data_IF_144028984019
#
_entry.id   IF_144028984019
#
_cell.length_a   1.000
_cell.length_b   1.000
_cell.length_c   1.000
_cell.angle_alpha   90.00
_cell.angle_beta   90.00
_cell.angle_gamma   90.00
#
_symmetry.space_group_name_H-M   'P 1'
#
loop_
_entity.id
_entity.type
_entity.pdbx_description
1 polymer ?
#
# COMPACT_ATOMS: atom_id res chain seq x y z
N UNK A 1 -5.74 4.73 13.69
CA UNK A 1 -5.40 4.41 12.50
C UNK A 1 -6.44 4.34 11.85
N UNK A 2 -6.33 4.89 10.08
CA UNK A 2 -6.88 4.34 9.12
C UNK A 2 -5.41 4.29 8.43
N UNK A 3 -5.65 2.77 7.71
CA UNK A 3 -5.07 2.13 6.65
C UNK A 3 -5.81 2.66 5.39
N UNK A 4 -5.15 3.12 4.48
CA UNK A 4 -6.06 3.17 2.90
C UNK A 4 -5.24 2.94 1.81
N UNK A 5 -5.82 1.60 1.19
CA UNK A 5 -4.76 1.05 0.07
C UNK A 5 -6.13 0.93 -1.13
N UNK A 6 -5.41 0.91 -2.40
CA UNK A 6 -6.32 1.32 -3.83
C UNK A 6 -7.37 -0.31 -3.83
N UNK A 7 -6.74 -1.51 -4.07
CA UNK A 7 -7.75 -2.29 -3.91
C UNK A 7 -6.81 -3.73 -3.53
N UNK A 8 -7.91 -4.58 -2.72
CA UNK A 8 -7.25 -5.77 -2.50
C UNK A 8 -7.18 -6.98 -3.56
N UNK A 9 -6.28 -6.43 -4.19
CA UNK A 9 -5.68 -7.49 -5.52
C UNK A 9 -4.37 -8.39 -4.81
N UNK A 10 -4.32 -9.19 -5.36
CA UNK A 10 -2.73 -9.77 -4.73
C UNK A 10 -1.67 -8.47 -5.17
N UNK A 11 -0.54 -8.98 -4.26
CA UNK A 11 0.50 -7.72 -4.72
C UNK A 11 0.99 -7.13 -2.95
N UNK A 12 2.42 -6.86 -3.14
CA UNK A 12 3.02 -6.05 -1.83
C UNK A 12 2.16 -5.41 -1.16
N UNK A 13 1.41 -4.31 -1.52
CA UNK A 13 0.63 -3.52 -1.03
C UNK A 13 -0.29 -3.95 -0.10
N UNK A 14 -0.93 -4.91 -0.44
CA UNK A 14 -1.75 -5.32 0.43
C UNK A 14 -1.53 -6.20 1.29
N UNK A 15 -0.30 -6.94 1.09
CA UNK A 15 0.52 -7.85 2.06
C UNK A 15 1.08 -7.14 3.25
N UNK A 16 2.05 -5.62 2.79
CA UNK A 16 2.08 -4.55 3.84
C UNK A 16 1.07 -4.32 4.18
N UNK A 17 -0.20 -4.06 3.95
CA UNK A 17 -1.09 -3.43 5.02
C UNK A 17 -2.16 -4.37 5.66
N UNK A 18 -2.07 -5.34 5.36
CA UNK A 18 -2.32 -6.72 6.16
C UNK A 18 -1.73 -6.69 7.21
N UNK A 19 -0.62 -6.89 7.33
CA UNK A 19 1.42 -7.16 8.24
C UNK A 19 0.54 -5.72 9.09
N UNK A 20 1.21 -4.68 8.43
CA UNK A 20 0.62 -3.48 9.59
C UNK A 20 -0.40 -3.64 10.48
N UNK A 21 -1.50 -4.08 10.14
CA UNK A 21 -2.85 -4.32 10.76
C UNK A 21 -2.79 -5.35 11.70
N UNK A 22 -2.52 -6.44 11.09
CA UNK A 22 -2.50 -7.75 12.26
C UNK A 22 -1.13 -7.60 13.23
N UNK A 23 0.42 -6.90 13.19
CA UNK A 23 1.35 -7.08 13.57
C UNK A 23 1.23 -5.75 14.45
N UNK A 24 0.74 -4.46 14.13
CA UNK A 24 0.95 -3.24 14.91
C UNK A 24 0.89 -3.62 16.46
N UNK A 25 1.53 -2.78 17.52
CA UNK A 25 0.69 -2.93 19.04
C UNK A 25 -0.47 -2.60 19.05
N UNK A 26 -0.76 -3.37 20.48
CA UNK A 26 -1.96 -2.80 20.98
C UNK A 26 -2.72 -1.37 21.25
N UNK A 27 -1.38 -0.99 21.46
CA UNK A 27 -1.63 0.65 21.29
C UNK A 27 -2.03 1.28 19.98
N UNK A 28 -2.26 0.51 19.02
CA UNK A 28 -3.08 1.08 17.68
C UNK A 28 -3.87 0.06 17.43
N UNK A 29 -5.49 1.17 17.62
CA UNK A 29 -6.54 0.51 16.79
C UNK A 29 -6.34 1.00 15.31
N UNK A 30 -6.72 0.03 14.37
CA UNK A 30 -6.26 -0.03 12.98
C UNK A 30 -7.68 -0.18 12.30
N UNK A 31 -8.30 0.53 11.65
CA UNK A 31 -9.14 0.22 10.36
C UNK A 31 -8.42 0.29 9.21
N UNK A 32 -8.20 -1.16 8.06
CA UNK A 32 -8.08 -0.66 6.83
C UNK A 32 -9.36 -0.53 5.50
N UNK A 33 -8.63 -0.07 4.97
CA UNK A 33 -9.98 0.42 4.09
C UNK A 33 -9.03 0.04 2.29
N UNK A 34 -10.09 -0.37 1.19
CA UNK A 34 -9.31 -0.31 0.48
C UNK A 34 -10.63 -0.83 -0.62
N UNK A 35 -10.29 -0.79 -2.09
CA UNK A 35 -11.25 -1.16 -2.87
C UNK A 35 -11.37 -2.68 -3.39
N UNK A 36 -12.51 -3.10 -3.89
CA UNK A 36 -12.66 -4.71 -3.97
C UNK A 36 -11.56 -4.48 -5.58
N UNK A 37 -11.44 -6.04 -5.75
CA UNK A 37 -10.28 -6.71 -7.15
C UNK A 37 -11.34 -6.16 -8.30
N UNK A 38 -10.69 -5.89 -9.35
CA UNK A 38 -12.09 -6.28 -10.44
C UNK A 38 -11.94 -7.06 -11.37
N UNK A 39 -12.51 -7.48 -12.53
CA UNK A 39 -12.67 -8.60 -12.55
C UNK A 39 -11.49 -9.03 -13.58
N UNK A 40 -11.21 -10.07 -13.15
CA UNK A 40 -9.93 -10.70 -13.60
C UNK A 40 -8.47 -10.59 -12.84
N UNK A 41 -8.75 -9.69 -12.10
CA UNK A 41 -7.68 -9.62 -10.57
C UNK A 41 -7.91 -10.68 -9.87
N UNK A 42 -7.01 -11.35 -9.28
CA UNK A 42 -6.73 -12.26 -8.56
C UNK A 42 -7.18 -11.65 -7.09
N UNK A 43 -8.50 -11.92 -6.35
CA UNK A 43 -8.58 -11.73 -5.02
C UNK A 43 -7.51 -12.24 -3.98
N UNK A 44 -7.21 -11.30 -3.10
CA UNK A 44 -6.75 -11.35 -1.66
C UNK A 44 -7.19 -11.25 -0.28
N UNK A 45 -8.44 -11.32 -0.23
CA UNK A 45 -9.11 -11.21 0.74
C UNK A 45 -9.09 -12.34 1.38
N UNK A 46 -8.38 -13.06 1.16
CA UNK A 46 -7.86 -14.36 1.90
C UNK A 46 -7.10 -14.40 2.93
N UNK A 47 -6.27 -13.32 2.29
CA UNK A 47 -4.80 -12.90 3.03
C UNK A 47 -4.86 -12.59 4.61
N UNK A 48 -6.38 -11.30 4.58
CA UNK A 48 -6.38 -10.55 5.15
C UNK A 48 -7.06 -11.71 6.23
N UNK A 49 -8.26 -12.71 5.72
CA UNK A 49 -8.90 -13.72 6.46
C UNK A 49 -7.47 -14.52 7.14
N UNK A 50 -6.80 -15.00 6.73
CA UNK A 50 -5.46 -15.39 7.54
C UNK A 50 -4.63 -14.71 8.71
N UNK A 51 -4.61 -13.63 8.68
CA UNK A 51 -4.33 -13.00 9.40
C UNK A 51 -5.21 -12.30 10.23
N UNK A 52 -6.54 -12.69 10.36
CA UNK A 52 -7.78 -12.28 11.28
C UNK A 52 -8.32 -10.81 11.19
N UNK A 53 -7.57 -10.12 10.08
CA UNK A 53 -8.05 -8.95 9.84
C UNK A 53 -9.13 -8.22 8.90
N UNK A 54 -10.44 -7.43 9.37
CA UNK A 54 -11.25 -7.14 9.04
C UNK A 54 -10.77 -5.67 8.40
N UNK A 55 -11.88 -5.77 7.34
CA UNK A 55 -11.23 -4.33 6.00
C UNK A 55 -12.64 -3.77 5.65
N UNK A 56 -12.80 -2.68 5.47
CA UNK A 56 -13.94 -2.00 4.90
C UNK A 56 -13.90 -1.70 3.25
N UNK A 57 -14.84 -2.39 2.62
CA UNK A 57 -14.80 -2.21 0.82
C UNK A 57 -15.31 -1.01 0.98
N UNK A 58 -14.56 -0.32 -0.39
CA UNK A 58 -14.70 0.82 -0.90
C UNK A 58 -14.59 -0.06 -2.72
N UNK A 59 -16.42 -0.49 -3.31
CA UNK A 59 -16.40 -0.21 -4.56
C UNK A 59 -16.07 1.04 -5.22
N UNK A 60 -16.43 1.96 -4.90
CA UNK A 60 -15.89 3.23 -5.76
C UNK A 60 -14.41 3.09 -6.23
N UNK A 61 -13.17 2.89 -5.58
CA UNK A 61 -11.74 2.67 -5.38
C UNK A 61 -11.35 1.72 -6.72
N UNK A 62 -12.12 2.79 -7.77
CA UNK A 62 -11.53 1.68 -9.17
C UNK A 62 -9.85 1.99 -9.73
N UNK A 63 -9.43 0.78 -10.30
CA UNK A 63 -8.00 0.98 -10.46
C UNK A 63 -7.65 1.98 -11.64
N UNK A 64 -8.86 2.16 -12.60
CA UNK A 64 -8.31 3.22 -13.76
C UNK A 64 -8.75 4.83 -13.10
N UNK A 65 -8.35 5.68 -12.98
CA UNK A 65 -8.67 7.13 -12.57
C UNK A 65 -10.01 7.12 -13.87
N UNK A 66 -10.85 7.65 -12.73
CA UNK A 66 -12.09 8.20 -13.55
C UNK A 66 -12.88 8.93 -12.18
N UNK A 67 -13.21 10.35 -13.06
CA UNK A 67 -13.41 11.32 -11.83
C UNK A 67 -14.95 10.97 -11.12
N UNK A 68 -15.53 10.63 -12.08
CA UNK A 68 -16.99 10.18 -11.07
C UNK A 68 -16.84 9.04 -9.69
N UNK A 69 -16.05 7.91 -10.26
CA UNK A 69 -15.82 7.28 -9.23
C UNK A 69 -14.94 7.52 -8.00
N UNK A 70 -13.55 8.74 -8.53
CA UNK A 70 -13.06 9.23 -7.56
C UNK A 70 -13.43 10.23 -6.82
N UNK A 71 -14.66 10.47 -7.06
CA UNK A 71 -15.46 11.94 -6.69
C UNK A 71 -16.13 11.10 -5.68
N UNK A 72 -16.54 9.94 -5.91
CA UNK A 72 -17.76 9.40 -4.90
C UNK A 72 -16.48 8.65 -4.13
N UNK A 73 -15.43 7.69 -4.43
CA UNK A 73 -14.78 7.21 -3.06
C UNK A 73 -13.96 8.61 -2.26
N UNK A 74 -13.35 9.39 -2.69
CA UNK A 74 -12.97 10.58 -2.14
C UNK A 74 -14.82 11.59 -0.88
N UNK A 75 -15.53 11.18 -1.15
CA UNK A 75 -16.67 11.41 -0.55
C UNK A 75 -17.03 10.50 0.77
N UNK A 76 -16.76 9.12 0.32
CA UNK A 76 -16.72 7.89 1.28
C UNK A 76 -16.04 8.15 1.94
N UNK A 77 -14.49 8.43 1.63
CA UNK A 77 -13.24 8.14 2.82
C UNK A 77 -13.95 9.57 3.60
N UNK A 78 -14.01 10.31 3.08
CA UNK A 78 -14.29 11.63 3.86
C UNK A 78 -15.57 11.01 5.43
N UNK A 79 -16.35 9.89 4.54
CA UNK A 79 -17.38 10.06 5.47
C UNK A 79 -16.38 8.71 6.75
N UNK A 80 -15.69 8.06 6.37
CA UNK A 80 -15.03 7.10 7.18
C UNK A 80 -14.06 7.55 8.45
N UNK A 81 -13.64 8.73 7.46
CA UNK A 81 -12.38 9.98 8.59
C UNK A 81 -13.51 10.49 9.50
N UNK A 82 -14.23 10.92 9.31
CA UNK A 82 -15.10 11.78 10.03
C UNK A 82 -15.98 10.75 11.34
N UNK A 83 -15.94 9.68 11.08
CA UNK A 83 -16.82 8.62 12.17
C UNK A 83 -15.88 7.94 12.64
N UNK A 84 -14.78 7.47 12.25
CA UNK A 84 -13.83 6.64 12.64
C UNK A 84 -12.44 7.38 13.63
N UNK A 85 -13.04 9.19 13.33
CA UNK A 85 -12.01 9.98 13.94
C UNK A 85 -10.20 9.63 13.91
N UNK A 86 -9.75 9.18 13.15
CA UNK A 86 -8.76 8.41 13.26
C UNK A 86 -7.32 9.72 13.44
N UNK A 87 -6.46 9.49 13.98
CA UNK A 87 -5.02 10.46 14.19
C UNK A 87 -4.54 10.11 13.59
N UNK A 88 -4.01 9.19 12.91
CA UNK A 88 -3.16 8.97 11.74
C UNK A 88 -3.78 8.53 10.39
N UNK A 89 -3.45 8.72 9.26
CA UNK A 89 -4.23 8.32 8.19
C UNK A 89 -2.88 7.73 7.33
N UNK A 90 -2.86 6.99 7.14
CA UNK A 90 -1.54 6.34 6.13
C UNK A 90 -1.95 5.59 5.17
N UNK A 91 -1.37 5.95 3.69
CA UNK A 91 -2.03 5.74 2.53
C UNK A 91 -0.78 5.11 1.75
N UNK A 92 -1.21 3.56 0.79
CA UNK A 92 -0.47 2.84 0.05
C UNK A 92 -0.91 3.08 -1.32
N UNK A 93 -0.04 3.16 -2.24
CA UNK A 93 -0.18 3.17 -3.73
C UNK A 93 -0.59 4.94 -4.01
N UNK A 94 -0.46 4.95 -5.82
CA UNK A 94 -0.86 6.20 -6.01
C UNK A 94 -2.09 6.49 -6.15
N UNK A 95 -3.02 5.68 -6.58
CA UNK A 95 -4.73 6.78 -6.42
C UNK A 95 -5.37 6.51 -5.16
N UNK A 96 -4.61 5.84 -4.22
CA UNK A 96 -5.21 5.41 -2.84
C UNK A 96 -4.59 6.59 -1.92
N UNK A 97 -3.47 7.01 -2.16
CA UNK A 97 -2.63 7.64 -1.85
C UNK A 97 -2.94 8.93 -1.85
N UNK A 98 -3.42 9.57 -3.51
CA UNK A 98 -4.22 10.74 -3.55
C UNK A 98 -5.01 10.98 -3.15
N UNK A 99 -6.24 10.16 -3.05
CA UNK A 99 -7.91 10.19 -2.79
C UNK A 99 -7.26 10.72 -1.23
N UNK A 100 -7.10 9.34 -0.62
CA UNK A 100 -6.74 9.32 1.23
C UNK A 100 -5.83 10.41 1.47
N UNK A 101 -4.74 10.87 1.15
CA UNK A 101 -4.61 12.03 1.65
C UNK A 101 -5.05 13.65 1.69
N UNK A 102 -5.85 13.17 0.39
CA UNK A 102 -6.85 14.42 0.34
C UNK A 102 -7.86 14.59 1.32
N UNK A 103 -8.52 13.27 1.49
CA UNK A 103 -9.33 13.07 2.40
C UNK A 103 -8.80 13.69 3.83
N UNK A 104 -7.96 12.98 4.39
CA UNK A 104 -7.31 13.42 5.55
C UNK A 104 -7.04 14.81 5.91
N UNK A 105 -6.52 15.41 4.62
CA UNK A 105 -5.94 17.02 4.39
C UNK A 105 -7.74 18.03 5.16
N UNK A 106 -8.72 17.23 3.89
CA UNK A 106 -9.86 18.08 4.38
C UNK A 106 -10.94 17.74 5.39
N UNK A 107 -10.14 16.71 5.94
CA UNK A 107 -10.94 16.40 7.34
C UNK A 107 -9.92 16.52 8.72
N UNK A 108 -8.79 17.66 8.17
CA UNK A 108 -8.12 17.63 9.43
C UNK A 108 -6.95 16.79 10.30
N UNK A 109 -7.48 15.80 9.59
CA UNK A 109 -6.26 14.20 10.35
C UNK A 109 -5.17 14.93 10.88
N UNK A 110 -4.60 14.59 11.93
CA UNK A 110 -3.25 15.03 12.76
C UNK A 110 -2.03 14.93 11.88
N UNK A 111 -1.93 13.35 11.71
CA UNK A 111 -1.09 12.79 10.83
C UNK A 111 -1.33 12.01 9.90
N UNK A 112 -0.42 12.53 8.62
CA UNK A 112 -0.66 11.71 7.72
C UNK A 112 0.64 11.28 6.99
N UNK A 113 0.32 10.09 6.85
CA UNK A 113 1.67 9.44 6.28
C UNK A 113 1.43 8.47 4.61
N UNK A 114 2.62 8.27 3.66
CA UNK A 114 2.39 7.84 3.01
C UNK A 114 3.27 7.15 2.39
N UNK A 115 3.44 5.47 1.89
CA UNK A 115 4.36 4.55 1.53
C UNK A 115 3.73 4.55 0.40
N UNK A 116 5.08 4.76 -0.16
CA UNK A 116 5.53 4.49 -1.56
C UNK A 116 5.91 2.59 -1.61
N UNK A 117 5.06 1.95 -2.83
CA UNK A 117 5.47 0.63 -3.00
C UNK A 117 6.46 0.50 -4.12
N UNK A 118 6.41 1.64 -5.01
CA UNK A 118 6.92 2.13 -6.54
C UNK A 118 6.02 2.88 -6.87
N UNK A 119 6.52 3.42 -7.73
CA UNK A 119 6.01 4.77 -8.78
C UNK A 119 6.26 4.74 -10.12
N UNK A 120 5.08 5.54 -10.56
CA UNK A 120 4.65 5.63 -11.62
C UNK A 120 5.27 6.76 -12.73
N UNK A 121 6.32 6.83 -12.72
CA UNK A 121 7.38 7.76 -12.73
C UNK A 121 8.40 7.63 -13.96
N UNK A 122 8.69 6.13 -14.11
CA UNK A 122 9.63 4.94 -15.15
C UNK A 122 8.41 4.59 -15.72
N UNK A 123 8.63 5.81 -17.07
CA UNK A 123 8.15 5.00 -18.49
C UNK A 123 6.33 4.56 -18.67
N UNK A 124 5.80 4.53 -17.76
CA UNK A 124 4.15 4.05 -17.65
C UNK A 124 3.54 5.09 -18.56
N UNK A 125 3.85 6.29 -18.29
CA UNK A 125 3.46 7.52 -19.04
C UNK A 125 4.36 8.28 -20.01
N UNK A 126 3.87 9.25 -21.36
CA UNK A 126 4.09 9.99 -21.84
C UNK A 126 4.72 11.30 -20.73
N UNK A 127 5.40 11.98 -21.54
CA UNK A 127 6.34 13.17 -20.58
C UNK A 127 5.33 14.22 -19.86
N UNK A 128 4.26 14.85 -20.91
CA UNK A 128 3.01 15.43 -20.11
C UNK A 128 2.41 14.73 -18.93
N UNK A 129 1.90 13.85 -18.51
CA UNK A 129 1.04 12.99 -17.77
C UNK A 129 2.24 12.75 -16.29
N UNK A 130 3.67 12.25 -16.56
CA UNK A 130 4.66 12.23 -15.91
C UNK A 130 4.81 13.68 -15.31
N UNK A 131 4.80 14.49 -16.01
CA UNK A 131 4.60 16.08 -14.91
C UNK A 131 3.67 16.41 -14.09
N UNK A 132 2.21 15.79 -14.72
CA UNK A 132 1.06 15.86 -13.91
C UNK A 132 1.44 15.60 -12.35
N UNK A 133 1.89 13.74 -12.90
CA UNK A 133 1.22 12.97 -11.58
C UNK A 133 2.80 13.73 -10.49
N UNK A 134 3.85 13.85 -11.13
CA UNK A 134 4.76 14.37 -10.29
C UNK A 134 4.36 15.24 -9.49
N UNK A 135 3.62 16.44 -10.37
CA UNK A 135 3.51 17.76 -9.77
C UNK A 135 2.57 17.66 -8.54
N UNK A 136 1.39 16.72 -8.43
CA UNK A 136 0.39 16.55 -7.83
C UNK A 136 0.88 15.55 -6.68
N UNK A 137 2.14 14.86 -6.70
CA UNK A 137 2.48 14.34 -5.60
C UNK A 137 3.83 14.85 -4.68
N UNK A 138 4.25 16.30 -5.33
CA UNK A 138 5.25 17.00 -4.82
C UNK A 138 4.00 17.78 -3.76
N UNK A 139 2.91 17.69 -4.34
CA UNK A 139 1.57 18.70 -3.56
C UNK A 139 1.44 18.11 -2.19
N UNK A 140 0.97 16.92 -2.58
CA UNK A 140 1.02 15.90 -1.56
C UNK A 140 1.90 15.58 -0.79
N UNK A 141 2.85 15.66 -0.88
CA UNK A 141 3.95 15.21 0.26
C UNK A 141 4.77 16.00 0.64
N UNK A 142 4.56 17.64 0.30
CA UNK A 142 4.47 18.91 1.15
C UNK A 142 3.64 19.14 2.10
N UNK A 143 2.16 18.52 2.15
CA UNK A 143 1.37 18.72 3.15
C UNK A 143 1.47 17.09 4.28
N UNK A 144 1.77 15.86 3.68
CA UNK A 144 1.88 14.98 4.45
C UNK A 144 2.87 14.90 5.29
N UNK A 145 2.68 14.28 6.74
CA UNK A 145 3.24 14.63 8.18
C UNK A 145 4.93 13.68 7.65
N UNK A 146 4.61 12.65 7.06
CA UNK A 146 5.93 11.79 6.27
C UNK A 146 5.73 10.97 5.61
N UNK A 147 6.82 10.80 4.74
CA UNK A 147 6.82 9.81 3.68
C UNK A 147 7.86 8.49 3.78
N UNK A 148 7.35 7.47 3.29
CA UNK A 148 7.50 6.25 3.76
C UNK A 148 8.75 5.78 2.36
N UNK A 149 9.57 5.04 2.26
CA UNK A 149 9.85 4.66 1.28
C UNK A 149 10.78 3.35 1.41
N UNK A 150 10.43 2.23 0.38
CA UNK A 150 10.80 0.52 1.02
C UNK A 150 12.20 0.21 0.78
N UNK A 151 12.89 1.24 0.19
CA UNK A 151 14.25 1.05 0.01
C UNK A 151 15.39 2.66 0.15
N UNK A 152 16.43 2.78 0.47
CA UNK A 152 17.15 3.94 0.06
C UNK A 152 16.95 4.00 -1.67
N UNK A 153 17.88 3.42 -2.63
CA UNK A 153 17.29 3.93 -3.95
C UNK A 153 15.78 4.07 -4.13
N UNK A 154 15.41 3.79 -3.81
CA UNK A 154 13.90 4.40 -3.95
C UNK A 154 13.86 5.73 -3.19
N UNK A 155 14.16 6.22 -2.13
CA UNK A 155 14.17 7.15 -1.21
C UNK A 155 15.42 8.24 -2.20
N UNK A 156 15.90 7.99 -2.70
CA UNK A 156 17.59 8.64 -3.62
C UNK A 156 16.64 9.09 -4.59
N UNK A 157 15.62 8.27 -5.56
CA UNK A 157 14.75 8.34 -6.41
C UNK A 157 13.87 9.66 -5.91
N UNK A 158 13.02 9.33 -5.03
CA UNK A 158 12.26 10.27 -4.78
C UNK A 158 12.04 11.47 -4.00
N UNK A 159 13.66 11.89 -3.86
CA UNK A 159 14.47 13.36 -3.13
C UNK A 159 15.12 13.75 -4.21
N UNK A 160 15.75 12.83 -5.23
CA UNK A 160 17.39 13.64 -5.97
C UNK A 160 16.40 13.34 -7.59
N UNK A 161 15.91 12.49 -8.11
CA UNK A 161 15.59 12.44 -9.31
C UNK A 161 14.01 12.63 -9.50
N UNK A 162 13.64 12.55 -8.68
CA UNK A 162 11.86 13.18 -9.02
C UNK A 162 11.81 14.51 -8.42
N UNK A 163 12.41 15.11 -7.06
CA UNK A 163 12.57 15.95 -6.50
C UNK A 163 10.67 15.97 -5.65
N UNK A 164 10.25 14.92 -5.01
CA UNK A 164 8.71 14.89 -4.76
C UNK A 164 9.38 15.99 -3.20
N UNK A 165 10.20 15.34 -2.71
CA UNK A 165 10.10 16.35 -1.35
C UNK A 165 11.57 16.04 -0.56
N UNK A 166 11.34 16.49 0.57
CA UNK A 166 13.15 16.80 1.16
C UNK A 166 13.61 15.27 1.38
N UNK A 167 14.83 15.23 1.63
CA UNK A 167 15.45 14.17 2.18
C UNK A 167 15.06 13.83 3.92
N UNK A 168 14.87 14.70 4.31
CA UNK A 168 14.58 14.76 5.85
C UNK A 168 13.20 13.81 6.40
N UNK A 169 11.99 14.49 4.87
CA UNK A 169 10.68 14.11 4.82
C UNK A 169 10.49 12.40 4.98
N UNK A 170 11.55 12.23 4.24
CA UNK A 170 11.68 10.14 3.92
C UNK A 170 12.16 9.78 4.63
N UNK A 171 11.47 8.21 5.25
CA UNK A 171 12.13 7.36 6.04
C UNK A 171 12.10 5.99 5.06
N UNK A 172 13.24 5.60 5.16
CA UNK A 172 13.15 4.19 4.49
C UNK A 172 12.94 3.17 5.71
N UNK A 173 11.77 2.67 5.44
CA UNK A 173 11.15 1.14 5.90
C UNK A 173 11.02 -0.17 4.98
N UNK A 174 11.87 -0.70 5.41
CA UNK A 174 11.80 -2.05 4.42
C UNK A 174 10.62 -2.73 4.90
N UNK A 175 9.70 -3.30 3.97
CA UNK A 175 8.33 -3.89 3.89
C UNK A 175 8.91 -5.64 4.89
N UNK A 176 7.80 -5.43 5.58
CA UNK A 176 8.41 -6.69 6.62
C UNK A 176 7.56 -8.10 6.05
N UNK A 177 8.06 -9.28 6.47
CA UNK A 177 7.65 -10.35 5.74
C UNK A 177 7.04 -11.29 7.52
N UNK A 178 6.24 -12.19 6.84
CA UNK A 178 5.83 -13.13 7.60
C UNK A 178 6.63 -14.60 7.38
N UNK A 179 7.84 -14.52 7.91
CA UNK A 179 9.01 -16.04 7.24
C UNK A 179 8.78 -17.78 8.36
N UNK A 180 7.87 -17.16 9.12
CA UNK A 180 7.70 -18.41 9.92
C UNK A 180 6.76 -19.51 9.26
N UNK A 181 5.96 -19.07 8.09
CA UNK A 181 5.10 -19.88 6.89
C UNK A 181 6.19 -20.88 6.75
N UNK A 182 7.15 -20.24 5.91
CA UNK A 182 7.90 -21.01 5.02
C UNK A 182 9.24 -21.62 5.78
N UNK A 183 9.27 -21.40 7.38
CA UNK A 183 10.08 -22.48 8.00
C UNK A 183 9.27 -23.56 8.54
N UNK A 184 8.80 -23.34 8.54
CA UNK A 184 7.16 -24.77 9.15
C UNK A 184 6.89 -26.04 8.01
N UNK A 185 7.88 -27.12 8.28
CA UNK A 185 7.49 -28.27 7.76
C UNK A 185 8.73 -28.15 6.06
N UNK A 186 9.76 -27.66 6.55
CA UNK A 186 10.55 -27.46 5.50
C UNK A 186 11.43 -28.51 5.09
N UNK A 187 11.68 -29.59 5.46
CA UNK A 187 12.08 -30.55 5.27
C UNK A 187 11.24 -31.59 4.44
N UNK A 188 9.64 -31.63 5.29
CA UNK A 188 8.97 -32.48 4.33
C UNK A 188 8.44 -31.91 2.93
N UNK A 189 8.52 -30.48 2.73
CA UNK A 189 8.07 -29.70 1.59
C UNK A 189 8.92 -29.93 0.79
N UNK A 190 10.76 -29.83 1.27
CA UNK A 190 11.64 -30.09 0.27
C UNK A 190 11.77 -31.40 -0.29
N UNK A 191 11.52 -32.46 0.30
CA UNK A 191 11.00 -33.80 0.11
C UNK A 191 10.21 -34.12 -1.15
N UNK A 192 8.95 -33.85 -0.81
CA UNK A 192 7.64 -33.64 -1.82
C UNK A 192 8.10 -32.64 -3.00
N UNK A 193 8.67 -31.75 -2.57
CA UNK A 193 8.85 -31.00 -4.17
C UNK A 193 9.88 -31.77 -5.05
N UNK A 194 11.12 -31.99 -4.17
CA UNK A 194 12.31 -32.61 -4.72
C UNK A 194 11.43 -34.15 -5.81
N UNK A 195 10.88 -35.21 -4.81
CA UNK A 195 9.96 -36.32 -5.38
C UNK A 195 8.76 -35.72 -6.24
N UNK A 196 8.24 -34.50 -6.50
CA UNK A 196 7.83 -34.59 -7.41
C UNK A 196 8.07 -34.23 -8.84
N UNK A 197 9.39 -33.29 -9.00
CA UNK A 197 10.38 -33.34 -9.75
C UNK A 197 11.07 -33.80 -10.46
N UNK A 198 11.12 -35.39 -9.45
CA UNK A 198 12.24 -36.30 -9.79
C UNK A 198 13.69 -35.56 -9.87
N UNK A 199 14.27 -34.62 -8.78
CA UNK A 199 14.96 -34.10 -8.82
C UNK A 199 16.24 -34.86 -7.47
N UNK A 200 17.24 -35.24 -6.92
CA UNK A 200 18.01 -35.75 -6.63
C UNK A 200 18.66 -34.65 -5.21
N UNK A 201 18.88 -35.18 -4.13
CA UNK A 201 19.01 -34.14 -2.98
C UNK A 201 20.90 -33.21 -3.84
N UNK A 202 21.58 -33.66 -4.56
CA UNK A 202 22.50 -32.77 -4.95
C UNK A 202 22.22 -31.64 -5.90
N UNK A 203 21.02 -31.77 -6.39
CA UNK A 203 20.34 -30.88 -7.35
C UNK A 203 20.13 -29.44 -7.10
N UNK A 204 20.64 -27.97 -7.70
CA UNK A 204 20.45 -26.98 -7.06
C UNK A 204 19.26 -26.74 -7.82
N UNK A 205 18.04 -26.20 -7.22
CA UNK A 205 16.54 -25.40 -7.37
C UNK A 205 17.10 -24.08 -6.82
#
# INVERSE_FOLDING_TARGET
REEIINRFNIGGPTYNATFLTAFLSDKFETLLVGGIPEKGEADSLHILEEYGVKATLLPEMKRKPNFFSDKKALKKIKEIIKEYKPDIVHTHASKAGALGRKAAFDCSVPIVVHTFHGHVFHSYFGKAKTFLFRFIEQQLAKRSTGIIAISEIQKQELTEAYKICSKSKVKVIPLGFDLEKFRQNKTENRKKIRDQYKLNDEDVV
#
